data_IF_554715445692
#
_entry.id   IF_554715445692
#
_cell.length_a   1.000
_cell.length_b   1.000
_cell.length_c   1.000
_cell.angle_alpha   90.00
_cell.angle_beta   90.00
_cell.angle_gamma   90.00
#
_symmetry.space_group_name_H-M   'P 1'
#
loop_
_entity.id
_entity.type
_entity.pdbx_description
1 polymer ?
#
# COMPACT_ATOMS: atom_id res chain seq x y z
N UNK A 1 -24.07 -7.81 -37.74
CA UNK A 1 -23.57 -8.79 -36.79
C UNK A 1 -22.08 -8.50 -36.38
N UNK A 2 -22.04 -8.74 -35.06
CA UNK A 2 -20.61 -8.44 -34.44
C UNK A 2 -19.78 -7.76 -34.59
N UNK A 3 -19.32 -6.60 -33.35
CA UNK A 3 -19.37 -7.19 -32.14
C UNK A 3 -17.76 -7.16 -32.14
N UNK A 4 -16.98 -6.09 -32.32
CA UNK A 4 -15.48 -6.42 -32.06
C UNK A 4 -15.12 -5.99 -30.32
N UNK A 5 -15.37 -7.55 -29.83
CA UNK A 5 -14.74 -7.40 -28.62
C UNK A 5 -13.81 -6.44 -28.14
N UNK A 6 -14.10 -5.90 -27.14
CA UNK A 6 -13.70 -5.15 -25.87
C UNK A 6 -12.22 -6.01 -25.56
N UNK A 7 -10.87 -5.40 -25.54
CA UNK A 7 -10.02 -5.61 -25.15
C UNK A 7 -10.23 -5.62 -23.64
N UNK A 8 -10.17 -6.51 -23.16
CA UNK A 8 -9.97 -6.78 -21.31
C UNK A 8 -8.31 -6.44 -21.16
N UNK A 9 -7.61 -5.63 -21.16
CA UNK A 9 -6.64 -4.71 -20.86
C UNK A 9 -6.62 -5.50 -19.13
N UNK A 10 -6.22 -6.34 -19.04
CA UNK A 10 -6.20 -6.95 -17.30
C UNK A 10 -5.34 -5.79 -16.82
N UNK A 11 -5.43 -4.23 -16.59
CA UNK A 11 -5.18 -3.53 -15.89
C UNK A 11 -5.84 -3.65 -14.52
N UNK A 12 -4.93 -3.47 -13.49
CA UNK A 12 -5.46 -3.79 -11.90
C UNK A 12 -6.39 -2.28 -11.82
N UNK A 13 -7.66 -3.26 -11.71
CA UNK A 13 -8.68 -2.00 -11.64
C UNK A 13 -8.89 -1.56 -10.13
N UNK A 14 -7.80 -1.81 -9.33
CA UNK A 14 -7.89 -1.68 -7.72
C UNK A 14 -6.80 -1.38 -7.14
N UNK A 15 -6.60 -0.11 -6.33
CA UNK A 15 -5.18 0.16 -6.16
C UNK A 15 -5.68 0.75 -4.60
N UNK A 16 -4.71 -0.36 -4.05
CA UNK A 16 -4.52 -0.18 -2.09
C UNK A 16 -3.23 0.39 -2.04
N UNK A 17 -3.39 1.91 -1.19
CA UNK A 17 -2.64 2.46 -0.68
C UNK A 17 -2.24 2.06 0.99
N UNK A 18 -0.97 1.65 1.17
CA UNK A 18 -0.64 1.36 2.61
C UNK A 18 0.69 2.20 3.66
N UNK A 19 -0.45 2.86 4.41
CA UNK A 19 0.23 3.43 5.45
C UNK A 19 1.24 2.52 6.28
N UNK A 20 2.53 2.43 5.77
CA UNK A 20 3.50 1.47 6.34
C UNK A 20 3.37 1.67 8.13
N UNK A 21 3.61 2.96 8.43
CA UNK A 21 3.79 3.84 9.49
C UNK A 21 2.40 3.10 10.42
N UNK A 22 1.37 3.15 10.25
CA UNK A 22 0.29 2.82 10.96
C UNK A 22 0.01 1.23 11.24
N UNK A 23 0.11 0.77 9.88
CA UNK A 23 -0.19 -0.62 9.97
C UNK A 23 1.32 -1.25 10.80
N UNK A 24 2.46 -1.09 10.49
CA UNK A 24 3.22 -1.76 11.61
C UNK A 24 3.37 -0.91 13.15
N UNK A 25 2.54 0.51 12.95
CA UNK A 25 2.28 0.70 14.01
C UNK A 25 0.79 -0.04 14.99
N UNK A 26 0.32 -1.04 14.27
CA UNK A 26 -1.06 -1.93 15.23
C UNK A 26 -0.49 -3.12 15.17
N UNK A 27 0.81 -3.58 15.49
CA UNK A 27 1.31 -4.63 15.93
C UNK A 27 2.37 -4.26 17.15
N UNK A 28 2.06 -5.25 18.09
CA UNK A 28 2.79 -5.00 19.34
C UNK A 28 4.27 -5.98 19.35
N UNK A 29 5.01 -5.73 17.47
CA UNK A 29 6.02 -6.30 17.45
C UNK A 29 7.41 -5.70 17.98
N UNK A 30 7.25 -4.77 18.97
CA UNK A 30 8.37 -3.85 19.03
C UNK A 30 9.06 -3.14 17.95
N UNK A 31 8.29 -2.64 16.76
CA UNK A 31 9.09 -2.06 15.72
C UNK A 31 10.08 -0.76 16.09
N UNK A 32 9.67 -0.23 17.05
CA UNK A 32 9.93 1.00 17.80
C UNK A 32 11.51 1.08 18.28
N UNK A 33 11.97 -0.42 18.39
CA UNK A 33 13.44 -0.81 18.68
C UNK A 33 14.37 -0.87 16.89
N UNK A 34 13.68 -0.99 16.05
CA UNK A 34 13.98 -2.10 14.08
C UNK A 34 12.96 -0.91 13.64
N UNK A 35 12.62 0.28 13.24
CA UNK A 35 11.88 0.41 12.36
C UNK A 35 12.06 0.04 10.53
N UNK A 36 13.42 0.01 10.83
CA UNK A 36 13.81 -0.41 9.11
C UNK A 36 13.55 -1.91 8.60
N UNK A 37 13.80 -2.96 9.65
CA UNK A 37 13.45 -4.42 9.66
C UNK A 37 12.00 -4.70 10.26
N UNK A 38 11.50 -3.53 10.60
CA UNK A 38 9.93 -3.84 10.90
C UNK A 38 9.08 -3.65 9.07
N UNK A 39 9.82 -2.39 8.61
CA UNK A 39 9.20 -1.95 7.24
C UNK A 39 9.58 -3.33 5.99
N UNK A 40 10.85 -3.92 6.21
CA UNK A 40 11.43 -5.15 5.13
C UNK A 40 10.45 -5.99 5.77
N UNK A 41 10.35 -6.34 6.70
CA UNK A 41 9.26 -7.83 6.82
C UNK A 41 8.03 -7.42 6.46
N UNK A 42 7.21 -6.05 6.70
CA UNK A 42 6.42 -5.94 5.80
C UNK A 42 6.16 -6.24 4.46
N UNK A 43 6.94 -5.39 3.80
CA UNK A 43 7.45 -5.77 2.29
C UNK A 43 7.88 -6.69 1.61
N UNK A 44 8.37 -7.89 2.52
CA UNK A 44 8.45 -8.98 2.18
C UNK A 44 7.18 -9.65 1.96
N UNK A 45 6.03 -9.61 3.18
CA UNK A 45 4.72 -10.35 2.95
C UNK A 45 3.97 -9.45 2.09
N UNK A 46 3.97 -8.22 1.85
CA UNK A 46 3.20 -7.41 0.77
C UNK A 46 3.28 -7.41 -0.74
N UNK A 47 4.57 -8.05 -0.57
CA UNK A 47 5.02 -8.96 -2.17
C UNK A 47 4.59 -10.01 -2.40
N UNK A 48 4.98 -10.85 -1.67
CA UNK A 48 4.43 -12.42 -1.49
C UNK A 48 2.66 -12.01 -1.70
N UNK A 49 1.91 -10.99 -1.26
CA UNK A 49 0.21 -10.97 -1.02
C UNK A 49 0.13 -10.27 -2.92
N UNK A 50 1.14 -9.62 -2.98
CA UNK A 50 0.83 -9.03 -4.45
C UNK A 50 0.94 -10.17 -5.58
N UNK A 51 1.52 -11.73 -5.49
CA UNK A 51 1.84 -12.27 -6.28
C UNK A 51 0.49 -13.04 -6.23
N UNK A 52 -0.26 -12.73 -5.34
CA UNK A 52 -2.19 -13.73 -5.57
C UNK A 52 -2.52 -12.41 -6.37
N UNK A 53 -2.70 -11.13 -5.62
CA UNK A 53 -3.44 -9.75 -6.02
C UNK A 53 -3.70 -9.98 -7.74
N UNK A 54 -4.36 -10.23 -8.41
CA UNK A 54 -4.40 -10.34 -10.13
C UNK A 54 -5.17 -8.90 -10.30
N UNK A 55 -5.89 -8.49 -10.03
CA UNK A 55 -6.60 -7.31 -10.53
C UNK A 55 -6.57 -5.83 -9.26
N UNK A 56 -5.58 -5.97 -8.56
CA UNK A 56 -5.26 -4.84 -7.30
C UNK A 56 -3.86 -4.82 -7.63
N UNK A 57 -3.30 -3.42 -7.63
CA UNK A 57 -1.87 -3.14 -6.89
C UNK A 57 -1.76 -2.39 -5.65
N UNK A 58 -0.70 -2.85 -4.95
CA UNK A 58 -0.07 -2.33 -3.71
C UNK A 58 0.51 -1.27 -3.95
N UNK A 59 0.38 -0.53 -3.45
CA UNK A 59 1.61 1.14 -3.19
C UNK A 59 1.75 1.28 -1.81
N UNK A 60 2.83 1.14 -1.40
CA UNK A 60 3.53 1.30 0.48
C UNK A 60 3.91 2.89 -0.02
N UNK A 61 3.31 3.21 1.57
CA UNK A 61 4.19 4.61 1.92
C UNK A 61 4.97 3.99 2.82
N UNK A 62 6.23 4.60 3.21
CA UNK A 62 7.18 4.69 4.06
C UNK A 62 7.34 5.87 4.64
N UNK A 63 7.93 6.12 5.85
CA UNK A 63 8.47 7.77 6.37
C UNK A 63 9.70 7.34 6.78
N UNK A 64 10.36 8.48 7.03
CA UNK A 64 11.65 8.38 8.14
C UNK A 64 12.94 7.46 8.55
N UNK A 65 12.75 6.88 9.41
CA UNK A 65 13.60 5.73 9.48
C UNK A 65 13.45 4.49 8.59
N UNK A 66 12.01 4.57 8.21
CA UNK A 66 11.46 3.28 7.28
C UNK A 66 11.98 3.24 6.11
N UNK A 67 12.37 4.40 5.43
CA UNK A 67 12.59 4.33 4.19
C UNK A 67 13.44 4.00 3.81
N UNK A 68 14.71 3.54 5.08
CA UNK A 68 15.71 2.83 4.57
C UNK A 68 16.15 1.23 4.46
N UNK A 69 14.51 0.86 4.48
CA UNK A 69 14.27 -0.62 4.20
C UNK A 69 14.53 -0.90 2.66
N UNK A 70 14.63 0.06 1.74
CA UNK A 70 14.67 -0.49 0.20
C UNK A 70 15.80 0.16 0.24
N UNK A 71 16.81 -0.09 0.92
CA UNK A 71 18.20 0.17 0.14
C UNK A 71 19.35 -0.28 1.70
N UNK A 72 20.57 -0.97 0.78
CA UNK A 72 21.86 -1.52 1.10
C UNK A 72 21.28 -2.80 1.85
N UNK A 73 21.91 -3.69 1.71
CA UNK A 73 22.63 -4.94 1.62
C UNK A 73 20.97 -5.76 2.45
N UNK A 74 20.33 -6.67 2.01
CA UNK A 74 18.97 -7.13 2.92
C UNK A 74 17.60 -6.30 2.73
N UNK A 75 17.93 -5.20 2.05
CA UNK A 75 16.84 -4.89 1.42
C UNK A 75 15.65 -6.31 0.21
N UNK A 76 14.64 -6.17 0.77
CA UNK A 76 13.61 -7.28 -0.21
C UNK A 76 13.62 -6.74 -1.44
N UNK A 77 13.60 -7.33 -2.51
CA UNK A 77 13.03 -7.40 -3.70
C UNK A 77 11.58 -7.15 -2.98
N UNK A 78 11.26 -6.05 -4.15
CA UNK A 78 9.10 -5.66 -4.06
C UNK A 78 8.80 -6.04 -4.90
N UNK A 79 9.10 -6.09 -5.66
CA UNK A 79 8.65 -7.29 -7.32
C UNK A 79 7.45 -6.04 -7.84
N UNK A 80 6.24 -6.54 -7.76
CA UNK A 80 5.56 -5.31 -8.81
C UNK A 80 4.60 -4.64 -7.54
N UNK A 81 5.08 -4.23 -6.20
CA UNK A 81 4.45 -3.85 -5.21
C UNK A 81 5.04 -2.34 -5.03
N UNK A 82 4.85 -1.00 -5.46
CA UNK A 82 5.16 0.26 -5.49
C UNK A 82 5.07 0.55 -4.18
N UNK A 83 6.81 0.87 -3.78
CA UNK A 83 7.04 1.62 -2.60
C UNK A 83 7.52 3.13 -3.07
N UNK A 84 7.01 4.17 -2.08
CA UNK A 84 6.58 5.15 -2.26
C UNK A 84 7.66 6.32 -1.05
N UNK A 85 8.81 6.82 -0.83
CA UNK A 85 9.53 7.12 0.30
C UNK A 85 9.00 8.77 0.60
N UNK A 86 8.68 8.65 1.69
CA UNK A 86 7.74 10.30 2.30
C UNK A 86 9.17 10.82 2.44
N UNK A 87 9.87 12.11 1.52
CA UNK A 87 10.51 13.02 2.01
C UNK A 87 10.03 14.03 3.58
N UNK A 88 9.12 13.60 4.03
CA UNK A 88 8.48 14.84 4.97
C UNK A 88 7.47 13.70 5.95
N UNK A 89 6.38 14.06 5.61
CA UNK A 89 4.69 13.85 6.34
C UNK A 89 4.65 12.35 5.55
N UNK A 90 4.25 11.46 5.75
CA UNK A 90 3.90 10.27 5.59
C UNK A 90 2.53 10.10 5.21
N UNK A 91 1.56 11.31 6.44
CA UNK A 91 -0.04 11.62 5.69
C UNK A 91 -0.02 12.20 3.67
N UNK A 92 1.08 13.95 3.95
CA UNK A 92 0.63 13.97 3.31
C UNK A 92 1.64 13.60 1.69
N UNK A 93 2.32 12.72 1.84
CA UNK A 93 2.90 11.66 0.57
C UNK A 93 1.68 10.45 0.29
N UNK A 94 1.04 10.04 1.24
CA UNK A 94 0.12 8.98 1.53
C UNK A 94 -1.14 10.53 0.34
N UNK A 95 -1.82 11.32 0.56
CA UNK A 95 -2.79 12.27 0.24
C UNK A 95 -2.13 12.66 -1.82
N UNK A 96 -1.34 13.24 -1.52
CA UNK A 96 -0.32 13.44 -2.86
C UNK A 96 -0.92 12.03 -4.16
N UNK A 97 -0.33 10.73 -3.30
CA UNK A 97 -0.53 9.27 -4.28
C UNK A 97 -1.95 9.07 -4.36
N UNK A 98 -2.72 8.97 -3.55
CA UNK A 98 -4.06 8.70 -3.17
C UNK A 98 -4.50 9.47 -4.73
N UNK A 99 -4.27 11.49 -4.58
CA UNK A 99 -5.13 11.86 -5.28
C UNK A 99 -3.99 11.75 -7.19
N UNK A 100 -2.92 11.15 -7.42
CA UNK A 100 -2.32 10.66 -8.50
C UNK A 100 -2.70 9.63 -8.91
N UNK A 101 -3.58 8.65 -8.00
CA UNK A 101 -3.62 7.61 -8.58
C UNK A 101 -5.34 7.50 -8.86
N UNK A 102 -6.33 8.19 -8.19
CA UNK A 102 -7.29 8.37 -8.61
C UNK A 102 -7.52 9.10 -9.86
N UNK A 103 -6.41 9.96 -10.31
CA UNK A 103 -6.77 10.96 -11.65
C UNK A 103 -6.51 10.42 -12.80
N UNK A 104 -5.67 9.28 -12.72
CA UNK A 104 -5.60 7.93 -13.61
C UNK A 104 -6.67 7.72 -14.79
N UNK A 105 -6.72 7.77 -16.13
CA UNK A 105 -7.28 7.59 -16.60
C UNK A 105 -8.45 6.27 -16.67
N UNK A 106 -7.73 5.22 -16.17
CA UNK A 106 -8.48 3.77 -15.82
C UNK A 106 -9.73 4.45 -14.67
N UNK A 107 -9.41 5.06 -13.69
CA UNK A 107 -10.27 5.60 -12.74
C UNK A 107 -10.15 4.39 -11.95
N UNK A 108 -9.25 3.46 -10.88
CA UNK A 108 -9.17 2.71 -10.51
C UNK A 108 -9.86 2.92 -8.93
N UNK A 109 -10.24 1.80 -8.42
CA UNK A 109 -11.13 2.06 -7.02
C UNK A 109 -9.72 1.91 -6.17
N UNK A 110 -9.92 2.89 -5.46
CA UNK A 110 -8.69 3.46 -4.90
C UNK A 110 -9.56 3.11 -2.93
N UNK A 111 -8.48 1.76 -1.68
CA UNK A 111 -8.73 2.05 -0.71
C UNK A 111 -7.21 2.14 0.14
N UNK A 112 -7.47 3.08 0.72
CA UNK A 112 -6.31 3.27 1.91
C UNK A 112 -6.41 2.82 3.38
N UNK A 113 -5.25 2.50 3.23
CA UNK A 113 -4.99 1.33 4.61
C UNK A 113 -4.52 2.22 5.62
N UNK A 114 -5.29 2.77 6.45
CA UNK A 114 -4.99 3.50 7.71
C UNK A 114 -6.04 3.03 9.32
N UNK A 115 -5.20 3.27 9.99
CA UNK A 115 -6.45 3.51 11.48
C UNK A 115 -6.43 5.40 11.64
N UNK A 116 -5.58 5.68 11.19
CA UNK A 116 -5.49 7.64 11.44
C UNK A 116 -7.05 8.22 10.97
N UNK A 117 -7.45 8.76 11.73
CA UNK A 117 -8.75 9.43 11.25
C UNK A 117 -8.86 10.71 10.28
N UNK A 118 -7.78 11.42 11.06
CA UNK A 118 -7.00 12.82 10.15
C UNK A 118 -6.62 12.51 8.75
N UNK A 119 -6.24 11.28 8.68
CA UNK A 119 -5.76 10.91 6.99
C UNK A 119 -6.95 10.51 6.31
N UNK A 120 -7.85 9.88 7.26
CA UNK A 120 -9.01 9.56 6.44
C UNK A 120 -10.18 10.45 6.12
N UNK A 121 -10.44 11.58 7.04
CA UNK A 121 -10.56 12.94 6.47
C UNK A 121 -10.29 13.77 5.07
N UNK A 122 -8.94 13.29 5.13
CA UNK A 122 -8.21 13.68 3.65
C UNK A 122 -8.46 12.94 2.65
N UNK A 123 -8.14 11.67 2.14
CA UNK A 123 -8.17 10.86 2.04
C UNK A 123 -10.14 10.39 1.04
N UNK A 124 -10.90 10.54 1.71
CA UNK A 124 -11.90 10.11 1.57
C UNK A 124 -12.73 11.00 0.22
N UNK A 125 -12.59 12.47 0.86
CA UNK A 125 -12.80 13.17 0.10
C UNK A 125 -12.37 13.64 -1.18
N UNK A 126 -11.20 12.90 -1.77
CA UNK A 126 -10.62 12.25 -3.19
C UNK A 126 -10.94 11.15 -4.19
N UNK A 127 -11.65 10.77 -2.49
CA UNK A 127 -12.60 9.62 -3.77
C UNK A 127 -11.90 8.01 -3.11
N UNK A 128 -11.33 8.17 -2.32
CA UNK A 128 -10.73 6.78 -1.93
C UNK A 128 -11.95 6.47 -0.59
N UNK A 129 -12.05 4.74 -0.66
CA UNK A 129 -12.31 4.58 0.39
C UNK A 129 -10.75 4.53 1.93
N UNK A 130 -11.93 4.00 2.80
CA UNK A 130 -10.61 3.48 4.29
C UNK A 130 -10.87 2.25 4.75
N UNK A 131 -9.91 1.91 5.22
CA UNK A 131 -9.97 1.03 5.63
C UNK A 131 -9.22 0.44 6.84
N UNK A 132 -8.81 -0.24 8.18
CA UNK A 132 -8.19 -0.66 9.20
C UNK A 132 -6.78 -1.52 8.99
N UNK A 133 -5.72 -1.19 9.72
CA UNK A 133 -4.62 -2.31 9.36
C UNK A 133 -4.82 -3.66 9.72
N UNK A 134 -6.11 -3.83 10.42
CA UNK A 134 -6.24 -5.50 10.89
C UNK A 134 -7.22 -5.95 9.21
N UNK A 135 -7.58 -5.69 8.29
CA UNK A 135 -7.94 -5.53 7.17
C UNK A 135 -6.95 -6.27 6.32
N UNK A 136 -5.68 -5.03 6.69
CA UNK A 136 -4.60 -5.52 5.56
C UNK A 136 -3.67 -7.10 6.24
N UNK A 137 -4.22 -7.03 7.71
CA UNK A 137 -2.93 -8.07 8.36
C UNK A 137 -3.63 -9.59 8.14
N UNK A 138 -4.88 -9.56 8.34
CA UNK A 138 -6.20 -10.62 8.29
C UNK A 138 -5.12 -11.33 6.53
N UNK A 139 -5.49 -10.72 5.56
CA UNK A 139 -4.88 -11.02 4.33
C UNK A 139 -3.49 -11.39 4.17
N UNK A 140 -2.92 -10.59 5.20
CA UNK A 140 -1.41 -11.05 4.91
C UNK A 140 -1.33 -12.59 6.01
N UNK A 141 -1.55 -12.79 6.84
CA UNK A 141 -1.77 -13.96 7.86
C UNK A 141 -2.52 -14.83 7.38
N UNK A 142 -3.24 -15.00 6.38
CA UNK A 142 -3.50 -16.02 5.40
C UNK A 142 -2.86 -16.11 4.41
N UNK A 143 -1.37 -15.83 4.18
CA UNK A 143 -0.74 -16.21 3.50
C UNK A 143 0.65 -16.84 3.72
N UNK A 144 0.05 -17.26 4.83
CA UNK A 144 0.99 -18.36 6.02
C UNK A 144 0.29 -19.90 6.43
N UNK A 145 -1.22 -19.72 5.87
CA UNK A 145 -1.75 -20.85 6.16
C UNK A 145 -2.06 -21.92 4.82
#
# INVERSE_FOLDING_TARGET
>A
MEGQTGGVDGGRSQVVVVDAANVVGSRPDGWWRDRVGAARRLLTRLTALQERLRDTDLVVVLEGAACRAVSGDGAPETGHVRVVLASGSGDDTIVSVTAEVVAQSQHPAVTVVTADRGLRQRVEPIGATTTGPRWLLDQLDALSD
#
